data_IF_781911052559
#
_entry.id   IF_781911052559
#
_cell.length_a   1.000
_cell.length_b   1.000
_cell.length_c   1.000
_cell.angle_alpha   90.00
_cell.angle_beta   90.00
_cell.angle_gamma   90.00
#
_symmetry.space_group_name_H-M   'P 1'
#
loop_
_entity.id
_entity.type
_entity.pdbx_description
1 polymer ?
#
# COMPACT_ATOMS: atom_id res chain seq x y z
N UNK A 1 62.91 10.12 -64.37
CA UNK A 1 61.99 9.33 -63.73
C UNK A 1 62.05 8.32 -62.84
N UNK A 2 61.75 8.60 -61.26
CA UNK A 2 61.76 8.11 -60.29
C UNK A 2 59.98 8.65 -59.49
N UNK A 3 59.36 7.53 -59.31
CA UNK A 3 58.03 7.80 -58.67
C UNK A 3 57.76 8.45 -57.48
N UNK A 4 56.88 9.04 -56.78
CA UNK A 4 56.61 9.30 -55.37
C UNK A 4 55.79 8.17 -54.62
N UNK A 5 56.66 7.80 -53.43
CA UNK A 5 55.93 6.85 -52.93
C UNK A 5 54.30 7.35 -52.30
N UNK A 6 53.47 6.26 -51.98
CA UNK A 6 52.15 6.20 -51.52
C UNK A 6 52.28 5.92 -50.24
N UNK A 7 52.25 6.96 -49.12
CA UNK A 7 51.92 6.55 -47.79
C UNK A 7 50.88 5.81 -47.89
N UNK A 8 50.27 4.88 -47.48
CA UNK A 8 49.03 4.45 -46.85
C UNK A 8 48.67 4.86 -45.57
N UNK A 9 47.99 5.82 -45.48
CA UNK A 9 47.22 6.36 -43.99
C UNK A 9 46.06 5.25 -43.36
N UNK A 10 46.55 4.40 -42.57
CA UNK A 10 46.01 3.12 -41.92
C UNK A 10 45.15 4.00 -41.12
N UNK A 11 43.81 4.50 -40.92
CA UNK A 11 42.96 5.14 -40.15
C UNK A 11 42.41 4.13 -39.28
N UNK A 12 43.43 4.16 -37.58
CA UNK A 12 42.28 3.19 -36.97
C UNK A 12 41.62 4.09 -36.62
N UNK A 13 40.05 3.19 -36.47
CA UNK A 13 38.91 3.71 -35.97
C UNK A 13 39.35 3.22 -34.57
N UNK A 14 38.95 4.03 -33.59
CA UNK A 14 38.60 3.49 -32.42
C UNK A 14 37.58 3.53 -31.60
N UNK A 15 37.11 2.29 -31.47
CA UNK A 15 35.77 1.82 -31.21
C UNK A 15 36.03 2.29 -29.72
N UNK A 16 35.56 3.93 -29.38
CA UNK A 16 34.67 4.69 -28.03
C UNK A 16 33.86 4.27 -27.55
N UNK A 17 34.34 2.39 -27.36
CA UNK A 17 32.60 1.98 -25.99
C UNK A 17 33.10 2.93 -24.93
N UNK A 18 32.04 3.89 -25.42
CA UNK A 18 31.53 4.58 -23.41
C UNK A 18 30.91 3.24 -23.08
N UNK A 19 31.36 3.04 -21.49
CA UNK A 19 30.99 2.13 -20.79
C UNK A 19 29.44 3.04 -20.64
N UNK A 20 28.59 1.62 -21.29
CA UNK A 20 27.58 2.11 -20.41
C UNK A 20 27.49 1.54 -19.22
N UNK A 21 27.07 2.56 -18.36
CA UNK A 21 26.90 2.17 -16.51
C UNK A 21 25.61 1.03 -16.92
N UNK A 22 25.82 0.00 -15.91
CA UNK A 22 24.19 -0.61 -16.16
C UNK A 22 23.59 0.30 -15.00
N UNK A 23 22.14 0.53 -16.12
CA UNK A 23 21.00 1.17 -15.01
C UNK A 23 21.13 0.20 -13.44
N UNK A 24 20.71 0.85 -12.50
CA UNK A 24 20.24 -0.49 -11.39
C UNK A 24 18.92 -0.86 -11.56
N UNK A 25 18.43 -1.26 -10.60
CA UNK A 25 16.82 -1.85 -10.79
C UNK A 25 16.05 -0.44 -10.21
N UNK A 26 16.33 0.48 -9.19
CA UNK A 26 15.52 1.33 -8.80
C UNK A 26 15.76 2.75 -9.99
N UNK A 27 16.45 2.92 -10.64
CA UNK A 27 16.85 3.30 -11.71
C UNK A 27 15.49 3.17 -12.90
N UNK A 28 16.05 1.92 -13.14
CA UNK A 28 14.62 1.40 -14.16
C UNK A 28 13.18 1.28 -13.76
N UNK A 29 13.37 0.66 -12.20
CA UNK A 29 11.50 0.97 -11.88
C UNK A 29 11.08 2.06 -11.38
N UNK A 30 12.22 3.44 -11.36
CA UNK A 30 11.49 4.82 -11.22
C UNK A 30 11.01 5.39 -12.69
N UNK A 31 12.02 4.48 -13.49
CA UNK A 31 11.82 5.52 -15.14
C UNK A 31 10.24 4.29 -15.38
N UNK A 32 9.93 3.52 -14.88
CA UNK A 32 8.97 2.69 -15.62
C UNK A 32 7.72 2.89 -14.66
N UNK A 33 7.57 3.58 -13.65
CA UNK A 33 6.64 4.38 -12.71
C UNK A 33 6.38 5.91 -13.18
N UNK A 34 7.67 6.40 -13.52
CA UNK A 34 7.52 7.48 -13.71
C UNK A 34 6.25 7.81 -15.34
N UNK A 35 6.70 6.90 -16.20
CA UNK A 35 5.88 6.31 -17.23
C UNK A 35 4.78 6.25 -17.14
N UNK A 36 4.04 5.06 -16.10
CA UNK A 36 2.66 4.88 -15.87
C UNK A 36 1.97 5.75 -15.17
N UNK A 37 2.79 6.04 -13.90
CA UNK A 37 1.95 7.16 -13.15
C UNK A 37 2.99 8.46 -12.58
N UNK A 38 3.35 9.11 -13.34
CA UNK A 38 4.05 10.27 -13.40
C UNK A 38 4.59 10.92 -12.80
N UNK A 39 5.38 12.14 -12.44
CA UNK A 39 6.60 12.60 -11.83
C UNK A 39 6.09 12.61 -10.58
N UNK A 40 6.65 11.87 -9.02
CA UNK A 40 6.05 12.26 -8.04
C UNK A 40 6.99 13.10 -7.58
N UNK A 41 6.90 14.02 -6.33
CA UNK A 41 7.34 15.37 -5.89
C UNK A 41 8.84 14.76 -4.70
N UNK A 42 9.80 15.27 -4.72
CA UNK A 42 9.93 14.86 -3.63
C UNK A 42 8.95 15.55 -2.06
N UNK A 43 9.14 15.10 -0.53
CA UNK A 43 7.57 15.96 0.12
C UNK A 43 8.69 15.63 1.93
N UNK A 44 7.60 16.18 2.32
CA UNK A 44 8.18 15.89 3.67
C UNK A 44 6.80 15.22 4.46
N UNK A 45 7.01 14.11 5.76
CA UNK A 45 6.38 13.55 6.50
C UNK A 45 5.64 14.89 6.97
N UNK A 46 6.28 15.84 7.40
CA UNK A 46 5.41 17.11 7.94
C UNK A 46 4.32 17.32 7.24
N UNK A 47 3.80 17.41 6.31
CA UNK A 47 3.02 17.83 5.35
C UNK A 47 1.90 17.03 5.43
N UNK A 48 2.02 15.64 6.16
CA UNK A 48 0.35 14.67 6.66
C UNK A 48 -0.09 14.93 8.17
N UNK A 49 -1.14 14.71 7.80
CA UNK A 49 -2.16 14.75 9.07
C UNK A 49 -1.80 13.37 9.73
N UNK A 50 -1.41 13.30 11.46
CA UNK A 50 -1.50 12.39 11.96
C UNK A 50 -2.41 11.47 12.17
N UNK A 51 -2.66 10.16 12.06
CA UNK A 51 -3.37 9.20 12.18
C UNK A 51 -3.79 9.17 13.96
N UNK A 52 -4.79 9.28 14.16
CA UNK A 52 -5.21 9.24 15.47
C UNK A 52 -5.07 7.76 16.39
N UNK A 53 -4.57 7.87 17.57
CA UNK A 53 -4.77 6.58 18.73
C UNK A 53 -5.56 7.36 19.55
N UNK A 54 -6.67 5.68 19.93
CA UNK A 54 -7.79 7.09 20.67
C UNK A 54 -7.91 5.42 22.21
N UNK A 55 -8.50 5.67 23.04
CA UNK A 55 -8.60 4.54 23.84
C UNK A 55 -9.97 5.16 24.32
N UNK A 56 -11.10 4.80 24.43
CA UNK A 56 -12.20 4.64 25.42
C UNK A 56 -12.67 5.73 24.31
N UNK A 57 -12.61 6.22 23.15
CA UNK A 57 -13.04 7.36 22.12
C UNK A 57 -12.16 8.70 22.73
N UNK A 58 -10.99 8.82 23.55
CA UNK A 58 -10.33 9.98 23.48
C UNK A 58 -8.77 9.70 23.23
N UNK A 59 -7.65 10.62 23.29
CA UNK A 59 -6.41 10.99 23.17
C UNK A 59 -5.70 10.71 24.35
N UNK A 60 -5.02 9.76 24.48
CA UNK A 60 -4.72 9.04 25.39
C UNK A 60 -3.26 10.30 25.80
N UNK A 61 -3.24 10.49 27.27
CA UNK A 61 -2.23 11.57 27.65
C UNK A 61 -0.99 11.26 27.55
N UNK A 62 -0.59 9.83 27.70
CA UNK A 62 0.75 9.03 27.76
C UNK A 62 0.22 8.02 26.90
N UNK A 63 1.42 7.60 25.77
CA UNK A 63 1.41 6.00 25.36
C UNK A 63 2.44 5.01 26.21
N UNK A 64 2.16 3.67 25.54
CA UNK A 64 3.35 3.09 26.12
C UNK A 64 3.15 1.38 25.55
N UNK A 65 3.97 1.27 25.45
CA UNK A 65 4.85 -0.45 24.47
C UNK A 65 3.55 -1.13 24.94
N UNK A 66 3.09 -1.58 24.09
CA UNK A 66 1.60 -2.90 24.11
C UNK A 66 0.54 -2.46 24.70
N UNK A 67 0.47 -1.18 24.28
CA UNK A 67 -1.00 -0.54 24.59
C UNK A 67 -1.85 -0.71 23.28
N UNK A 68 -3.40 -1.42 23.66
CA UNK A 68 -4.62 -1.51 22.66
C UNK A 68 -5.14 -0.31 22.74
N UNK A 69 -6.04 -0.07 21.71
CA UNK A 69 -6.76 1.36 20.82
C UNK A 69 -7.77 0.29 20.49
N UNK A 70 -8.85 1.48 20.16
CA UNK A 70 -10.13 1.48 19.24
C UNK A 70 -9.82 1.18 18.38
N UNK A 71 -9.21 1.20 17.64
CA UNK A 71 -8.90 1.29 16.05
C UNK A 71 -7.52 1.13 15.91
N UNK A 72 -6.70 -0.39 16.22
CA UNK A 72 -5.34 -0.45 15.82
C UNK A 72 -5.21 -0.98 14.79
N UNK A 73 -3.63 -0.48 14.73
CA UNK A 73 -3.14 -0.99 12.43
C UNK A 73 -3.12 -2.04 12.19
N UNK A 74 -4.00 -2.54 11.44
CA UNK A 74 -4.54 -3.96 11.12
C UNK A 74 -2.90 -4.77 10.11
N UNK A 75 -2.06 -4.16 9.18
CA UNK A 75 -0.76 -4.67 9.26
C UNK A 75 0.12 -4.74 10.29
N UNK A 76 0.82 -5.84 10.34
CA UNK A 76 1.52 -6.44 11.46
C UNK A 76 2.60 -5.21 11.77
N UNK A 77 2.89 -4.84 13.14
CA UNK A 77 3.98 -3.52 13.01
C UNK A 77 5.35 -4.56 13.48
N UNK A 78 4.86 -5.26 13.42
CA UNK A 78 6.34 -7.03 13.89
C UNK A 78 6.52 -7.08 15.46
N UNK A 79 7.35 -8.03 15.54
CA UNK A 79 7.50 -8.22 17.23
C UNK A 79 8.89 -7.48 18.28
N UNK A 80 9.34 -6.92 16.96
CA UNK A 80 10.28 -5.29 17.62
C UNK A 80 9.53 -3.94 17.94
N UNK A 81 8.30 -3.78 17.64
CA UNK A 81 7.20 -2.51 17.80
C UNK A 81 7.11 -2.76 19.12
N UNK A 82 6.53 -2.06 19.17
CA UNK A 82 5.46 -1.22 20.37
C UNK A 82 4.35 -1.54 20.63
N UNK A 83 4.15 -1.95 19.77
CA UNK A 83 2.92 -3.05 19.71
C UNK A 83 1.37 -2.53 18.80
N UNK A 84 0.28 -2.93 17.86
CA UNK A 84 0.08 -2.49 17.04
C UNK A 84 -0.67 -0.50 17.20
N UNK A 85 -0.79 0.04 18.16
CA UNK A 85 -1.40 1.11 18.86
C UNK A 85 -0.35 2.53 19.27
N UNK A 86 0.74 2.43 17.86
CA UNK A 86 1.79 3.49 17.91
C UNK A 86 1.50 4.48 17.69
N UNK A 87 1.17 5.97 17.84
CA UNK A 87 1.39 7.21 17.73
C UNK A 87 2.00 8.00 16.85
N UNK A 88 1.32 8.94 16.37
CA UNK A 88 1.97 10.09 15.08
C UNK A 88 3.00 9.26 14.03
N UNK A 89 2.24 8.25 13.42
CA UNK A 89 2.22 7.85 12.01
C UNK A 89 1.47 9.10 11.23
N UNK A 90 1.46 9.17 9.88
CA UNK A 90 1.28 10.36 9.57
C UNK A 90 0.81 10.27 8.34
N UNK A 91 -0.20 10.79 7.30
CA UNK A 91 -0.59 10.23 5.77
C UNK A 91 -1.10 11.76 5.29
N UNK A 92 -0.49 11.55 4.02
CA UNK A 92 -0.44 12.43 3.27
C UNK A 92 -0.77 12.06 1.98
N UNK A 93 -1.59 12.76 0.72
CA UNK A 93 -1.54 12.60 -0.63
C UNK A 93 -0.83 13.47 -1.26
N UNK A 94 -0.44 12.93 -2.32
CA UNK A 94 0.27 14.00 -3.43
C UNK A 94 -0.44 13.54 -4.81
N UNK A 95 -1.98 13.64 -4.38
CA UNK A 95 -2.49 13.05 -5.61
C UNK A 95 -2.62 14.81 -6.26
N UNK A 96 -2.95 14.31 -8.22
CA UNK A 96 -2.90 15.06 -8.66
C UNK A 96 -4.11 15.15 -9.26
N UNK A 97 -5.08 16.15 -10.60
CA UNK A 97 -6.23 15.56 -10.91
C UNK A 97 -6.25 14.69 -11.95
N UNK A 98 -4.87 14.15 -12.01
CA UNK A 98 -5.13 13.10 -13.16
C UNK A 98 -4.07 11.22 -12.51
N UNK A 99 -3.79 11.42 -11.28
CA UNK A 99 -3.31 10.46 -10.65
C UNK A 99 -3.90 10.10 -8.89
N UNK A 100 -3.42 9.36 -8.59
CA UNK A 100 -4.18 9.01 -7.31
C UNK A 100 -2.69 8.81 -6.49
N UNK A 101 -1.95 9.59 -5.18
CA UNK A 101 -0.74 9.67 -4.53
C UNK A 101 -1.57 9.39 -3.02
N UNK A 102 -0.68 8.52 -2.64
CA UNK A 102 -1.36 8.10 -1.12
C UNK A 102 0.26 7.46 -0.39
N UNK A 103 0.61 8.41 0.60
CA UNK A 103 2.00 8.54 1.61
C UNK A 103 1.33 7.84 3.25
N UNK A 104 2.53 7.28 3.63
CA UNK A 104 2.36 6.35 5.12
C UNK A 104 3.36 6.55 5.36
N UNK A 105 3.96 7.58 6.17
CA UNK A 105 5.00 7.81 7.18
C UNK A 105 4.71 7.12 8.29
N UNK A 106 5.34 5.76 8.94
CA UNK A 106 4.69 5.13 10.14
C UNK A 106 5.84 5.25 10.55
N UNK A 107 5.04 5.00 11.79
CA UNK A 107 5.91 4.86 13.38
C UNK A 107 5.10 3.37 13.84
N UNK A 108 6.19 2.75 14.09
CA UNK A 108 6.54 0.96 14.62
C UNK A 108 6.64 1.25 16.58
N UNK A 109 7.78 2.13 16.74
CA UNK A 109 8.23 2.85 18.41
C UNK A 109 7.29 4.08 18.54
N UNK A 110 7.15 3.91 19.60
CA UNK A 110 6.87 5.64 20.27
C UNK A 110 7.68 6.29 20.34
N UNK A 111 7.52 7.63 19.60
CA UNK A 111 8.84 8.44 19.79
C UNK A 111 7.82 9.65 20.10
N UNK A 112 8.61 10.73 20.16
CA UNK A 112 7.92 11.82 20.66
C UNK A 112 6.80 12.77 19.27
N UNK A 113 5.94 13.31 19.71
CA UNK A 113 5.21 13.95 18.64
C UNK A 113 5.72 14.86 17.51
N UNK A 114 6.82 16.10 17.86
CA UNK A 114 7.57 16.11 16.63
C UNK A 114 9.27 15.46 16.27
N UNK A 115 8.50 14.29 16.12
CA UNK A 115 9.57 13.37 15.74
C UNK A 115 9.63 13.24 13.99
N UNK A 116 10.28 13.50 13.40
CA UNK A 116 10.81 13.28 12.09
C UNK A 116 10.74 11.42 12.13
N UNK A 117 11.85 11.19 13.18
CA UNK A 117 12.08 9.32 12.91
C UNK A 117 11.21 8.72 12.27
N UNK A 118 10.93 7.94 11.22
CA UNK A 118 9.87 6.70 10.86
C UNK A 118 10.46 5.86 11.07
N UNK A 119 9.57 4.33 10.95
CA UNK A 119 10.38 2.83 11.12
C UNK A 119 10.17 2.74 9.51
N UNK A 120 8.93 3.52 8.70
CA UNK A 120 8.99 3.11 7.22
C UNK A 120 8.30 4.60 6.80
N UNK A 121 8.47 4.35 5.22
CA UNK A 121 7.71 5.64 4.40
C UNK A 121 7.56 4.85 3.12
N UNK A 122 5.96 4.25 2.93
CA UNK A 122 5.45 3.80 2.48
C UNK A 122 4.64 4.79 1.17
N UNK A 123 4.92 4.95 -0.14
CA UNK A 123 4.30 5.72 -1.39
C UNK A 123 3.70 4.41 -2.30
N UNK A 124 2.74 4.74 -2.46
CA UNK A 124 1.39 3.98 -3.58
C UNK A 124 1.03 5.35 -4.50
N UNK A 125 1.34 4.77 -5.57
CA UNK A 125 1.10 5.69 -6.32
C UNK A 125 -0.15 5.15 -7.69
N UNK A 126 -1.26 5.48 -7.87
CA UNK A 126 -1.70 5.00 -8.38
C UNK A 126 -2.17 5.35 -10.26
N UNK A 127 -2.83 5.40 -11.22
CA UNK A 127 -3.13 5.87 -12.33
C UNK A 127 -4.66 5.46 -12.39
N UNK A 128 -5.77 6.41 -12.23
CA UNK A 128 -7.50 5.61 -11.65
C UNK A 128 -7.51 5.36 -13.19
N UNK A 129 -7.10 5.95 -14.51
CA UNK A 129 -7.43 6.00 -15.82
C UNK A 129 -7.12 4.06 -16.43
N UNK A 130 -5.65 4.36 -16.33
CA UNK A 130 -5.21 2.69 -16.62
C UNK A 130 -4.98 1.50 -15.46
N UNK A 131 -4.80 2.06 -14.39
CA UNK A 131 -5.32 0.97 -13.34
C UNK A 131 -3.58 0.86 -12.67
N UNK A 132 -2.25 1.13 -13.61
CA UNK A 132 -1.28 1.02 -13.43
C UNK A 132 -0.85 2.10 -11.83
N UNK A 133 -0.18 0.73 -10.93
CA UNK A 133 0.01 1.29 -9.82
C UNK A 133 1.56 0.81 -9.26
N UNK A 134 2.30 2.01 -8.55
CA UNK A 134 3.42 1.75 -8.38
C UNK A 134 3.91 2.02 -7.30
N UNK A 135 4.31 0.72 -6.34
CA UNK A 135 4.89 0.70 -4.72
C UNK A 135 6.59 1.42 -4.64
N UNK A 136 6.55 2.16 -3.37
CA UNK A 136 8.13 2.94 -2.79
C UNK A 136 7.60 2.28 -1.76
N UNK A 137 8.63 2.07 -1.16
CA UNK A 137 9.28 1.83 0.49
C UNK A 137 10.20 2.33 1.35
N UNK A 138 10.66 2.98 1.83
CA UNK A 138 12.02 3.34 2.82
C UNK A 138 11.93 2.88 3.71
N UNK A 139 12.71 1.78 4.45
CA UNK A 139 12.71 1.40 5.35
C UNK A 139 13.45 0.99 6.21
N UNK A 140 13.76 1.29 7.98
CA UNK A 140 14.83 1.63 8.55
C UNK A 140 15.40 0.08 8.83
N UNK A 141 16.07 -0.48 9.01
CA UNK A 141 17.22 -1.32 9.12
C UNK A 141 17.71 -1.58 10.40
N UNK A 142 18.95 -0.77 10.32
CA UNK A 142 19.24 -0.54 11.57
C UNK A 142 19.35 0.47 12.23
N UNK A 143 18.34 1.84 11.47
CA UNK A 143 17.90 3.39 12.06
C UNK A 143 16.41 3.57 11.91
N UNK A 144 16.00 4.75 11.95
CA UNK A 144 14.82 4.88 11.35
C UNK A 144 14.96 5.60 10.21
N UNK A 145 13.92 5.93 9.50
CA UNK A 145 13.82 7.09 8.02
C UNK A 145 13.83 8.13 8.37
N UNK A 146 14.88 8.95 8.51
CA UNK A 146 14.15 10.56 7.98
C UNK A 146 13.49 11.14 7.73
N UNK A 147 11.98 11.32 7.65
CA UNK A 147 10.74 11.55 7.01
C UNK A 147 11.05 13.48 6.90
N UNK A 148 11.83 14.15 7.13
CA UNK A 148 12.06 15.51 6.86
C UNK A 148 12.12 16.27 5.43
N UNK A 149 12.91 15.41 4.76
CA UNK A 149 12.81 15.56 3.36
C UNK A 149 13.45 14.44 2.89
N UNK A 150 12.15 13.63 1.88
CA UNK A 150 11.66 12.53 1.05
C UNK A 150 11.92 12.68 -0.15
N UNK A 151 13.14 12.46 -0.95
CA UNK A 151 13.93 12.29 -2.11
C UNK A 151 12.61 11.74 -2.81
N UNK A 152 12.02 12.11 -3.73
CA UNK A 152 11.14 11.67 -5.24
C UNK A 152 11.73 10.19 -5.56
N UNK A 153 10.54 9.75 -5.34
CA UNK A 153 10.77 7.69 -5.58
C UNK A 153 10.93 7.63 -6.86
N UNK A 154 10.38 8.44 -8.30
CA UNK A 154 10.34 8.49 -9.66
C UNK A 154 11.92 9.16 -10.16
N UNK A 155 12.66 9.86 -9.06
CA UNK A 155 13.85 9.95 -9.68
C UNK A 155 15.30 9.41 -8.99
N UNK A 156 14.70 8.16 -7.96
CA UNK A 156 15.55 7.30 -7.59
C UNK A 156 16.55 6.50 -8.59
N UNK A 157 17.84 6.61 -8.46
CA UNK A 157 18.79 6.10 -9.01
C UNK A 157 19.47 4.93 -8.80
N UNK A 158 19.42 4.66 -7.00
CA UNK A 158 20.12 3.89 -6.12
C UNK A 158 19.02 3.52 -4.93
N UNK A 159 19.81 2.96 -4.27
CA UNK A 159 18.89 1.68 -2.47
C UNK A 159 19.16 2.87 -1.74
N UNK A 160 19.78 4.19 -1.66
CA UNK A 160 20.21 5.10 -0.70
C UNK A 160 19.14 5.49 0.22
N UNK A 161 18.12 5.28 -0.42
CA UNK A 161 16.68 5.85 0.47
C UNK A 161 15.73 5.02 0.13
N UNK A 162 15.46 4.69 -1.07
CA UNK A 162 14.31 3.64 -1.31
C UNK A 162 14.50 2.50 -1.21
N UNK A 163 13.76 1.25 -1.10
CA UNK A 163 14.08 -0.07 -1.17
C UNK A 163 14.18 0.09 -2.51
N UNK A 164 15.26 -1.62 -3.13
CA UNK A 164 15.06 -1.79 -4.58
C UNK A 164 13.79 -2.47 -4.59
N UNK A 165 13.10 -2.45 -5.97
CA UNK A 165 12.08 -3.31 -6.64
C UNK A 165 11.67 -4.71 -6.02
N UNK A 166 12.68 -5.45 -5.90
CA UNK A 166 12.91 -6.71 -5.25
C UNK A 166 12.63 -6.57 -4.02
N UNK A 167 13.23 -5.93 -3.46
CA UNK A 167 12.72 -5.75 -1.86
C UNK A 167 11.67 -5.41 -1.62
N UNK A 168 10.79 -4.45 -2.18
CA UNK A 168 9.69 -3.80 -1.92
C UNK A 168 8.53 -5.59 -2.38
N UNK A 169 8.60 -6.16 -3.56
CA UNK A 169 7.90 -7.20 -3.79
C UNK A 169 8.06 -8.53 -2.61
N UNK A 170 9.42 -8.38 -1.61
CA UNK A 170 9.41 -9.83 -1.09
C UNK A 170 8.93 -9.05 0.20
N UNK A 171 8.68 -7.95 0.47
CA UNK A 171 7.60 -7.37 1.67
C UNK A 171 5.88 -7.56 1.33
N UNK A 172 5.77 -7.57 0.04
CA UNK A 172 4.34 -8.19 -0.22
C UNK A 172 3.08 -6.99 -0.14
N UNK A 173 4.02 -6.12 -0.47
CA UNK A 173 2.75 -5.17 -0.48
C UNK A 173 1.17 -5.51 -0.93
N UNK A 174 0.93 -6.18 -2.23
CA UNK A 174 -0.11 -6.63 -2.64
C UNK A 174 -0.45 -7.69 -2.44
N UNK A 175 -0.26 -8.48 -1.29
CA UNK A 175 -1.03 -8.94 -0.78
C UNK A 175 -2.37 -8.94 0.36
N UNK A 176 -1.85 -7.84 1.01
CA UNK A 176 -2.79 -6.46 1.72
C UNK A 176 -3.39 -5.75 1.02
N UNK A 177 -3.52 -5.52 -0.34
CA UNK A 177 -3.43 -4.79 -1.24
C UNK A 177 -4.11 -5.26 -2.57
N UNK A 178 -4.63 -6.56 -2.17
CA UNK A 178 -5.20 -7.39 -3.12
C UNK A 178 -5.95 -7.34 -3.99
N UNK A 179 -6.91 -6.33 -3.76
CA UNK A 179 -8.52 -5.95 -4.73
C UNK A 179 -8.12 -4.05 -5.27
N UNK A 180 -7.31 -3.50 -4.03
CA UNK A 180 -7.34 -2.08 -5.02
C UNK A 180 -5.97 -1.91 -4.09
N UNK A 181 -5.65 -0.21 -4.91
CA UNK A 181 -3.97 0.35 -4.28
C UNK A 181 -4.93 1.24 -3.04
N UNK A 182 -5.65 1.35 -2.68
CA UNK A 182 -5.96 1.92 -1.45
C UNK A 182 -7.11 1.56 -0.53
N UNK A 183 -6.41 0.42 0.27
CA UNK A 183 -7.19 0.02 1.38
C UNK A 183 -7.98 0.80 2.71
N UNK A 184 -9.15 0.88 3.03
CA UNK A 184 -9.38 1.05 4.23
C UNK A 184 -9.71 0.21 5.20
N UNK A 185 -9.20 0.65 6.38
CA UNK A 185 -9.42 0.32 7.78
C UNK A 185 -9.78 1.03 8.44
N UNK A 186 -10.00 0.76 10.15
CA UNK A 186 -10.47 1.55 10.93
C UNK A 186 -9.74 2.51 11.32
N UNK A 187 -8.04 1.72 10.90
CA UNK A 187 -7.13 2.82 11.83
C UNK A 187 -7.27 4.29 10.81
N UNK A 188 -6.94 3.83 9.59
CA UNK A 188 -6.92 4.99 8.00
C UNK A 188 -8.43 5.43 8.19
N UNK A 189 -9.42 5.17 8.28
CA UNK A 189 -10.64 5.96 8.30
C UNK A 189 -11.24 7.07 8.59
N UNK A 190 -10.26 7.17 10.20
CA UNK A 190 -10.13 8.10 11.04
C UNK A 190 -9.22 9.98 10.23
N UNK A 191 -8.72 9.79 8.60
CA UNK A 191 -8.55 10.62 8.38
C UNK A 191 -8.42 10.20 6.90
N UNK A 192 -9.38 9.36 6.37
CA UNK A 192 -9.84 9.02 4.84
C UNK A 192 -10.38 10.04 3.69
N UNK A 193 -10.18 11.66 4.13
CA UNK A 193 -10.72 12.43 3.50
C UNK A 193 -9.36 12.90 2.54
N UNK A 194 -8.49 12.10 3.79
CA UNK A 194 -6.39 12.45 2.71
C UNK A 194 -6.05 11.04 2.04
N UNK A 195 -6.91 10.13 1.98
CA UNK A 195 -6.84 9.13 0.68
C UNK A 195 -7.37 8.81 -0.62
N UNK A 196 -6.82 8.75 -1.14
CA UNK A 196 -7.62 8.52 -2.60
C UNK A 196 -8.77 7.06 -2.38
N UNK A 197 -9.73 6.96 -3.21
CA UNK A 197 -10.55 6.22 -3.25
C UNK A 197 -10.72 5.89 -5.04
N UNK A 198 -10.70 4.45 -5.11
CA UNK A 198 -11.04 3.61 -6.26
C UNK A 198 -11.56 2.71 -5.70
N UNK A 199 -12.42 2.39 -5.45
CA UNK A 199 -13.07 0.94 -5.15
C UNK A 199 -13.28 -0.12 -6.62
N UNK A 200 -13.70 0.50 -7.31
CA UNK A 200 -13.69 0.08 -8.52
C UNK A 200 -13.32 -0.04 -9.83
N UNK A 201 -12.16 0.41 -9.69
CA UNK A 201 -11.42 1.35 -10.95
C UNK A 201 -10.76 -0.16 -11.47
N UNK A 202 -9.63 0.46 -12.63
CA UNK A 202 -8.75 -0.49 -12.81
C UNK A 202 -7.18 -0.68 -11.85
N UNK A 203 -7.01 -1.57 -11.79
CA UNK A 203 -5.87 -1.79 -10.97
C UNK A 203 -4.89 -2.88 -11.71
N UNK A 204 -3.36 -2.12 -11.48
CA UNK A 204 -2.67 -3.41 -12.03
C UNK A 204 -0.99 -3.17 -11.22
N UNK A 205 -0.13 -3.91 -11.54
CA UNK A 205 0.81 -3.47 -11.11
C UNK A 205 2.21 -3.34 -12.06
N UNK A 206 3.05 -2.01 -11.90
CA UNK A 206 3.84 -1.65 -13.05
C UNK A 206 5.10 -2.83 -12.27
N UNK A 207 5.70 -2.73 -13.90
CA UNK A 207 7.09 -3.41 -14.12
C UNK A 207 6.77 -4.40 -13.45
N UNK A 208 6.27 -5.69 -14.02
CA UNK A 208 5.98 -7.50 -13.58
C UNK A 208 7.34 -7.87 -13.32
N UNK A 209 8.12 -7.95 -14.37
CA UNK A 209 9.25 -8.22 -14.57
C UNK A 209 10.36 -8.38 -13.35
N UNK A 210 10.26 -7.34 -12.19
CA UNK A 210 10.42 -7.75 -10.65
C UNK A 210 9.84 -8.53 -10.23
N UNK A 211 8.90 -9.10 -10.23
CA UNK A 211 8.28 -9.94 -9.52
C UNK A 211 6.82 -9.36 -8.92
N UNK A 212 6.31 -7.99 -9.37
CA UNK A 212 5.58 -7.85 -9.22
C UNK A 212 3.79 -8.47 -9.86
N UNK A 213 4.56 -8.66 -11.00
CA UNK A 213 3.26 -9.71 -11.71
C UNK A 213 2.73 -10.68 -10.79
N UNK A 214 3.64 -11.67 -10.08
CA UNK A 214 2.71 -12.32 -9.11
C UNK A 214 1.70 -12.08 -8.08
N UNK A 215 1.84 -10.61 -7.75
CA UNK A 215 0.82 -10.36 -6.79
C UNK A 215 -0.40 -10.59 -6.92
N UNK A 216 -1.73 -10.85 -6.66
CA UNK A 216 -2.95 -10.89 -6.92
C UNK A 216 -3.48 -9.97 -7.41
N UNK A 217 -4.35 -9.88 -8.92
CA UNK A 217 -4.97 -9.13 -9.20
C UNK A 217 -6.43 -9.75 -9.70
N UNK A 218 -7.17 -10.44 -8.85
CA UNK A 218 -8.42 -11.14 -8.86
C UNK A 218 -9.04 -11.04 -8.08
N UNK A 219 -10.64 -10.35 -8.00
CA UNK A 219 -11.47 -10.25 -7.19
C UNK A 219 -12.38 -11.32 -7.20
N UNK A 220 -13.37 -11.40 -5.48
CA UNK A 220 -14.57 -12.89 -5.61
C UNK A 220 -15.83 -11.94 -5.69
N UNK A 221 -16.78 -12.44 -7.01
CA UNK A 221 -17.81 -12.08 -7.36
C UNK A 221 -18.62 -13.21 -7.13
N UNK A 222 -19.39 -13.07 -5.71
CA UNK A 222 -20.24 -14.32 -5.11
C UNK A 222 -21.68 -13.67 -5.63
N UNK A 223 -22.66 -14.07 -6.08
CA UNK A 223 -23.70 -14.01 -6.77
C UNK A 223 -24.69 -13.77 -5.45
N UNK A 224 -25.56 -12.09 -5.61
CA UNK A 224 -26.29 -11.43 -4.85
C UNK A 224 -26.13 -11.67 -3.70
N UNK A 225 -24.10 -11.15 -3.96
CA UNK A 225 -23.58 -10.83 -2.50
C UNK A 225 -23.67 -9.36 -2.42
N UNK A 226 -23.94 -8.26 -0.91
CA UNK A 226 -24.56 -7.27 -0.52
C UNK A 226 -22.89 -6.31 -0.44
N UNK A 227 -21.83 -7.19 -0.25
CA UNK A 227 -20.69 -6.50 0.30
C UNK A 227 -19.96 -5.77 -0.90
N UNK A 228 -20.18 -7.17 -2.17
CA UNK A 228 -19.08 -6.45 -3.39
C UNK A 228 -19.94 -5.50 -3.95
N UNK A 229 -20.92 -5.09 -3.64
CA UNK A 229 -22.09 -4.07 -4.55
C UNK A 229 -21.22 -2.46 -4.25
N UNK A 230 -20.21 -2.33 -2.92
CA UNK A 230 -19.81 -1.25 -2.61
C UNK A 230 -18.06 -1.34 -2.82
N UNK A 231 -17.66 -2.29 -3.04
CA UNK A 231 -16.13 -2.04 -3.40
C UNK A 231 -15.88 -3.85 -4.27
N UNK A 232 -14.90 -4.10 -4.48
CA UNK A 232 -14.47 -5.33 -4.84
C UNK A 232 -13.75 -5.94 -3.41
N UNK A 233 -13.86 -7.27 -3.50
CA UNK A 233 -12.84 -8.09 -2.42
C UNK A 233 -12.06 -8.96 -3.02
N UNK A 234 -10.67 -8.69 -3.05
CA UNK A 234 -9.58 -9.79 -3.19
C UNK A 234 -9.79 -11.42 -2.85
N UNK A 235 -8.39 -11.73 -3.46
CA UNK A 235 -8.21 -13.32 -2.89
C UNK A 235 -7.60 -13.88 -2.02
N UNK A 236 -6.38 -12.60 -1.45
CA UNK A 236 -5.55 -13.10 -0.31
C UNK A 236 -5.74 -12.94 0.93
N UNK A 237 -5.29 -12.11 1.44
CA UNK A 237 -5.39 -11.10 2.74
C UNK A 237 -7.09 -10.30 2.83
N UNK A 238 -7.60 -9.73 1.76
CA UNK A 238 -9.26 -9.37 2.12
C UNK A 238 -10.08 -10.65 2.05
N UNK A 239 -9.54 -11.44 1.18
CA UNK A 239 -10.23 -12.97 1.62
C UNK A 239 -9.96 -13.73 2.93
N UNK A 240 -8.75 -13.50 3.79
CA UNK A 240 -8.35 -13.89 4.92
C UNK A 240 -8.48 -13.09 6.21
N UNK A 241 -7.51 -12.31 6.69
CA UNK A 241 -7.94 -11.87 8.01
C UNK A 241 -8.49 -10.43 7.77
N UNK A 242 -8.19 -9.36 6.99
CA UNK A 242 -8.81 -8.55 6.83
C UNK A 242 -10.23 -8.11 6.91
N UNK A 243 -11.08 -8.88 5.93
CA UNK A 243 -12.41 -9.36 5.95
C UNK A 243 -13.45 -9.66 7.46
N UNK A 244 -12.93 -10.50 8.22
CA UNK A 244 -13.10 -11.07 9.37
C UNK A 244 -12.64 -10.11 10.61
N UNK A 245 -11.86 -9.05 10.35
CA UNK A 245 -11.70 -8.05 11.26
C UNK A 245 -12.60 -6.75 10.82
N UNK A 246 -13.28 -6.90 9.73
CA UNK A 246 -13.61 -5.71 9.30
C UNK A 246 -15.20 -5.90 9.76
N UNK A 247 -15.87 -7.06 9.68
CA UNK A 247 -16.72 -7.37 10.07
C UNK A 247 -17.27 -8.16 11.41
N UNK A 248 -16.48 -8.01 12.53
CA UNK A 248 -16.88 -8.39 13.62
C UNK A 248 -16.68 -10.00 13.51
N UNK A 249 -16.08 -10.64 12.88
CA UNK A 249 -16.05 -12.14 13.03
C UNK A 249 -14.71 -12.68 13.71
N UNK A 250 -13.74 -11.65 13.63
CA UNK A 250 -12.52 -11.80 14.82
C UNK A 250 -11.96 -10.64 15.30
N UNK A 251 -11.08 -10.39 16.00
CA UNK A 251 -10.20 -9.15 16.85
C UNK A 251 -9.51 -8.66 16.45
N UNK A 252 -8.98 -7.55 16.03
CA UNK A 252 -7.86 -7.66 15.47
C UNK A 252 -6.66 -7.45 16.50
N UNK A 253 -5.27 -7.46 16.05
CA UNK A 253 -4.26 -7.48 17.18
C UNK A 253 -4.23 -5.80 17.82
N UNK A 254 -4.24 -5.82 19.05
CA UNK A 254 -3.95 -4.65 20.13
C UNK A 254 -4.98 -3.85 19.69
N UNK A 255 -6.68 -4.44 19.67
CA UNK A 255 -7.78 -4.06 20.35
C UNK A 255 -8.36 -4.16 21.30
N UNK A 256 -8.60 -2.72 21.79
CA UNK A 256 -9.15 -2.71 22.92
C UNK A 256 -10.44 -3.00 23.27
N UNK A 257 -11.23 -3.02 24.46
CA UNK A 257 -12.55 -3.41 24.69
C UNK A 257 -13.63 -2.58 23.80
N UNK A 258 -13.38 -1.13 23.52
CA UNK A 258 -14.42 -0.51 22.84
C UNK A 258 -14.21 -1.53 21.31
N UNK A 259 -12.89 -1.33 20.68
CA UNK A 259 -12.20 -1.88 19.78
C UNK A 259 -13.68 -3.31 19.31
N UNK A 260 -13.69 -3.98 20.25
CA UNK A 260 -14.26 -5.47 20.08
C UNK A 260 -15.61 -5.35 20.14
N UNK A 261 -16.06 -4.31 19.95
CA UNK A 261 -17.79 -3.92 20.21
C UNK A 261 -18.25 -3.08 19.42
N UNK A 262 -19.91 -3.57 18.99
CA UNK A 262 -20.11 -2.63 18.05
C UNK A 262 -20.37 -1.61 18.52
N UNK A 263 -20.63 -0.32 17.31
CA UNK A 263 -19.92 -0.32 16.15
C UNK A 263 -18.50 -0.55 15.47
N UNK A 264 -17.41 -0.34 16.25
CA UNK A 264 -15.94 -0.63 16.00
C UNK A 264 -15.69 -1.94 15.41
N UNK A 265 -16.52 -2.81 15.75
CA UNK A 265 -15.96 -4.42 15.59
C UNK A 265 -16.28 -4.69 14.26
N UNK A 266 -17.27 -3.80 13.70
CA UNK A 266 -17.77 -3.92 12.19
C UNK A 266 -17.91 -2.69 11.67
N UNK A 267 -16.37 -2.17 11.23
CA UNK A 267 -15.90 -1.16 10.66
C UNK A 267 -16.65 -1.32 9.21
N UNK A 268 -16.95 -1.99 8.77
CA UNK A 268 -17.60 -2.28 7.25
C UNK A 268 -19.07 -3.05 7.46
N UNK A 269 -20.07 -2.28 6.06
CA UNK A 269 -19.76 -1.09 5.73
C UNK A 269 -19.70 0.13 6.84
N UNK A 270 -18.74 0.83 6.37
CA UNK A 270 -18.79 2.41 7.79
C UNK A 270 -19.75 3.16 7.66
N UNK A 271 -20.64 3.43 8.56
CA UNK A 271 -21.59 3.80 9.66
C UNK A 271 -22.96 3.13 8.81
N UNK A 272 -22.55 2.15 8.52
CA UNK A 272 -23.87 1.15 8.24
C UNK A 272 -24.37 0.69 9.44
N UNK A 273 -25.82 0.08 9.40
CA UNK A 273 -26.73 -0.58 10.78
C UNK A 273 -26.30 0.81 11.58
N UNK A 274 -27.60 1.05 12.37
CA UNK A 274 -27.89 2.40 13.93
C UNK A 274 -27.54 0.93 15.04
N UNK A 275 -27.11 -0.10 14.85
CA UNK A 275 -27.98 -1.35 15.57
C UNK A 275 -27.02 -2.63 15.35
N UNK A 276 -26.30 -3.50 16.01
CA UNK A 276 -25.36 -4.27 15.72
C UNK A 276 -26.92 -5.42 14.73
N UNK A 277 -27.92 -5.58 15.46
CA UNK A 277 -29.05 -6.50 15.09
C UNK A 277 -29.33 -6.02 13.63
N UNK A 278 -29.48 -4.95 13.34
CA UNK A 278 -29.65 -4.20 11.81
C UNK A 278 -28.61 -5.00 10.86
N UNK A 279 -27.41 -4.49 11.31
CA UNK A 279 -25.89 -4.89 10.41
C UNK A 279 -26.29 -6.42 9.88
N UNK A 280 -26.39 -6.96 11.30
CA UNK A 280 -26.69 -8.58 10.55
C UNK A 280 -27.74 -8.94 9.93
N UNK A 281 -28.78 -8.19 10.35
CA UNK A 281 -29.83 -8.92 9.21
C UNK A 281 -29.59 -8.25 7.99
N UNK A 282 -28.94 -7.20 7.48
CA UNK A 282 -28.26 -6.94 6.31
C UNK A 282 -26.96 -7.77 5.56
N UNK A 283 -26.38 -7.69 6.54
CA UNK A 283 -24.63 -8.39 5.84
C UNK A 283 -24.36 -9.40 6.16
N UNK A 284 -24.58 -10.07 7.50
CA UNK A 284 -23.90 -11.33 8.11
C UNK A 284 -23.84 -12.40 6.75
N UNK A 285 -25.17 -12.19 6.38
CA UNK A 285 -25.09 -13.79 4.86
C UNK A 285 -24.27 -13.61 3.84
N UNK A 286 -23.97 -12.19 3.83
CA UNK A 286 -23.21 -11.65 2.53
C UNK A 286 -21.64 -11.76 2.72
N UNK A 287 -21.32 -11.96 4.33
CA UNK A 287 -20.10 -12.44 4.63
C UNK A 287 -19.97 -13.67 5.22
N UNK A 288 -20.73 -14.68 5.06
CA UNK A 288 -20.62 -15.75 5.34
C UNK A 288 -20.27 -16.49 3.83
N UNK A 289 -21.21 -15.72 3.18
CA UNK A 289 -20.91 -16.28 1.27
C UNK A 289 -19.91 -16.02 0.59
N UNK A 290 -19.04 -14.63 1.23
CA UNK A 290 -17.49 -13.95 0.84
C UNK A 290 -16.47 -15.62 1.86
N UNK A 291 -16.77 -15.64 3.17
CA UNK A 291 -16.30 -16.47 3.79
C UNK A 291 -16.41 -18.06 2.98
N UNK A 292 -17.41 -18.39 2.32
CA UNK A 292 -17.83 -19.67 1.76
C UNK A 292 -16.66 -19.87 0.47
N UNK A 293 -16.98 -18.67 -0.22
CA UNK A 293 -15.88 -18.43 -1.18
C UNK A 293 -14.63 -18.56 -1.46
N UNK A 294 -13.99 -17.75 -0.64
CA UNK A 294 -12.78 -17.42 -0.01
C UNK A 294 -12.19 -19.02 0.78
N UNK A 295 -12.77 -20.26 1.20
CA UNK A 295 -12.30 -20.81 1.92
C UNK A 295 -12.44 -22.05 0.10
N UNK A 296 -13.46 -22.24 0.00
CA UNK A 296 -13.67 -22.80 -1.21
C UNK A 296 -14.36 -22.08 -2.81
N UNK A 297 -13.08 -21.78 -3.31
CA UNK A 297 -13.83 -20.84 -4.59
C UNK A 297 -14.34 -21.75 -5.79
N UNK A 298 -14.23 -22.93 -5.61
CA UNK A 298 -14.49 -24.19 -6.44
C UNK A 298 -16.63 -24.35 -6.35
N UNK A 299 -16.80 -23.39 -5.43
CA UNK A 299 -18.46 -23.42 -5.31
C UNK A 299 -19.26 -23.07 -6.55
N UNK A 300 -20.21 -23.39 -6.64
CA UNK A 300 -21.23 -22.75 -7.83
C UNK A 300 -21.45 -21.49 -7.62
N UNK A 301 -21.28 -21.00 -6.89
CA UNK A 301 -22.21 -19.22 -6.18
C UNK A 301 -21.23 -18.98 -5.91
N UNK A 302 -19.53 -18.56 -6.49
CA UNK A 302 -18.29 -18.28 -6.39
C UNK A 302 -17.71 -18.04 -7.73
N UNK A 303 -17.56 -16.85 -8.47
CA UNK A 303 -16.95 -16.23 -8.99
C UNK A 303 -15.54 -15.40 -8.87
N UNK A 304 -14.51 -16.18 -9.67
CA UNK A 304 -13.52 -15.31 -9.54
C UNK A 304 -12.90 -14.44 -11.17
N UNK A 305 -13.17 -12.93 -10.57
CA UNK A 305 -12.89 -12.20 -11.83
C UNK A 305 -11.83 -11.51 -11.84
N UNK A 306 -10.77 -11.53 -12.72
CA UNK A 306 -9.28 -10.72 -13.02
C UNK A 306 -10.22 -9.27 -13.01
N UNK A 307 -9.32 -8.59 -12.02
CA UNK A 307 -9.62 -7.24 -11.83
C UNK A 307 -8.90 -6.49 -13.22
N UNK A 308 -10.10 -5.53 -14.23
CA UNK A 308 -9.01 -4.76 -15.06
C UNK A 308 -7.92 -4.38 -15.18
N UNK A 309 -7.10 -3.68 -15.91
CA UNK A 309 -6.03 -2.65 -15.70
C UNK A 309 -4.74 -3.30 -16.79
N UNK A 310 -4.15 -2.07 -16.87
CA UNK A 310 -3.20 -2.30 -18.05
C UNK A 310 -2.19 -1.05 -17.00
N UNK A 311 -0.95 -2.21 -16.94
CA UNK A 311 0.57 -1.67 -16.05
C UNK A 311 1.55 -1.00 -17.55
N UNK A 312 1.28 -1.08 -18.38
CA UNK A 312 2.10 -0.49 -19.84
C UNK A 312 1.16 0.90 -20.29
#
# INVERSE_FOLDING_TARGET
MIRPALIHLTLALMLMAGGAQAQTSNAEYAAACQAAVGPLPAFSCADGVPVPVTVDGQTPATYTPGMTCDRPALLNNGSTSDGQCVPYSRILSLSTDTHQVSVMCRQKMIRSADSMDFDEIDVIAHNPATGATCWFQAKGTDAPVNGAAVPSPTEATDDSFWQTPEAVVQDGCGNCHDNDPFMFSAFVGQVWAHVPVNPFGPYAHVAPEFGFGDWPTQSIAPRDNTCVGCHRVGIDQTCNSLTLWMTGRDIPPGANALASTYPLSHAMPPGFGQTEAAWNQIYAQSVDQLRACCDDPGQAMCQMEPIPGDAE
#
